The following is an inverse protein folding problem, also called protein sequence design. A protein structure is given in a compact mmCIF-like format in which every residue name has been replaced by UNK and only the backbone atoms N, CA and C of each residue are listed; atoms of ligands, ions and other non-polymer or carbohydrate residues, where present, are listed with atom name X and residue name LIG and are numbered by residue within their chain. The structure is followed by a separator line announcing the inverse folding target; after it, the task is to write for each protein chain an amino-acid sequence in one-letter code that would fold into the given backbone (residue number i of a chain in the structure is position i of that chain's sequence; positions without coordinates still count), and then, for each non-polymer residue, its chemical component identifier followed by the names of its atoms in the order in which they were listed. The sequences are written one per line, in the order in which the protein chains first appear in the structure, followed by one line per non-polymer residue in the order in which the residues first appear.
data_IF_793672392486
#
_entry.id   IF_793672392486
#
_cell.length_a   1.000
_cell.length_b   1.000
_cell.length_c   1.000
_cell.angle_alpha   90.00
_cell.angle_beta   90.00
_cell.angle_gamma   90.00
#
_symmetry.space_group_name_H-M   'P 1'
#
loop_
_entity.id
_entity.type
_entity.pdbx_description
1 polymer ?
#
# COMPACT_ATOMS: atom_id res chain seq x y z
N UNK A 1 -20.32 -0.01 -0.69
CA UNK A 1 -21.75 0.34 -0.05
C UNK A 1 -22.03 1.27 0.54
N UNK A 2 -21.62 1.35 1.81
CA UNK A 2 -21.80 2.72 2.19
C UNK A 2 -21.86 4.16 1.61
N UNK A 3 -20.86 4.49 0.53
CA UNK A 3 -20.87 5.64 0.11
C UNK A 3 -22.00 5.44 -1.03
N UNK A 4 -22.39 4.14 -1.39
CA UNK A 4 -23.75 4.32 -2.10
C UNK A 4 -25.10 4.75 -1.20
N UNK A 5 -25.42 4.63 0.10
CA UNK A 5 -25.96 4.63 1.18
C UNK A 5 -25.55 6.47 1.57
N UNK A 6 -25.08 6.73 1.48
CA UNK A 6 -24.47 7.97 2.18
C UNK A 6 -25.40 9.20 1.15
N UNK A 7 -24.86 8.53 -0.64
CA UNK A 7 -25.12 9.30 -1.60
C UNK A 7 -27.12 9.70 -1.76
N UNK A 8 -27.47 7.86 -1.48
CA UNK A 8 -28.70 7.91 -2.04
C UNK A 8 -29.98 9.19 -0.20
N UNK A 9 -29.42 8.88 0.75
CA UNK A 9 -29.20 9.74 2.14
C UNK A 9 -29.53 10.95 2.14
N UNK A 10 -28.32 11.34 1.06
CA UNK A 10 -28.04 13.05 0.63
C UNK A 10 -29.07 13.38 -0.27
N UNK A 11 -29.89 12.33 -1.36
CA UNK A 11 -30.41 12.46 -1.84
C UNK A 11 -32.04 12.51 -1.73
N UNK A 12 -32.44 12.14 0.33
CA UNK A 12 -33.61 11.72 0.88
C UNK A 12 -34.09 11.12 0.47
N UNK A 13 -33.25 9.68 0.03
CA UNK A 13 -33.52 7.97 -0.43
C UNK A 13 -33.45 7.12 0.36
N UNK A 14 -34.74 6.66 1.25
CA UNK A 14 -34.10 5.44 2.03
C UNK A 14 -33.95 4.15 1.31
N UNK A 15 -33.16 3.24 1.51
CA UNK A 15 -33.17 1.88 0.93
C UNK A 15 -34.35 0.69 1.43
N UNK A 16 -34.46 1.28 2.57
CA UNK A 16 -35.85 0.23 3.47
C UNK A 16 -35.97 -1.23 3.33
N UNK A 17 -34.67 -2.20 2.59
CA UNK A 17 -34.44 -3.23 2.86
C UNK A 17 -33.63 -4.14 2.33
N UNK A 18 -32.33 -3.60 3.04
CA UNK A 18 -31.05 -3.50 2.24
C UNK A 18 -30.23 -5.21 3.33
N UNK A 19 -30.52 -5.73 2.46
CA UNK A 19 -29.51 -7.34 2.38
C UNK A 19 -28.96 -7.70 1.55
N UNK A 20 -27.80 -8.89 2.18
CA UNK A 20 -26.79 -9.68 1.47
C UNK A 20 -27.12 -9.27 -0.24
N UNK A 21 -27.99 -9.80 -0.39
CA UNK A 21 -28.87 -10.60 -1.67
C UNK A 21 -28.93 -9.46 -2.59
N UNK A 22 -29.18 -7.91 -1.86
CA UNK A 22 -29.53 -7.30 -2.58
C UNK A 22 -27.91 -6.26 -3.35
N UNK A 23 -26.64 -6.97 -2.63
CA UNK A 23 -25.87 -6.14 -3.00
C UNK A 23 -25.01 -7.08 -4.34
N UNK A 24 -24.42 -6.45 -4.97
CA UNK A 24 -24.05 -7.53 -6.56
C UNK A 24 -22.34 -7.01 -6.48
N UNK A 25 -21.54 -7.63 -6.51
CA UNK A 25 -20.22 -7.68 -7.44
C UNK A 25 -19.89 -7.91 -8.68
N UNK A 26 -19.72 -7.07 -9.38
CA UNK A 26 -19.42 -7.01 -11.04
C UNK A 26 -18.47 -6.41 -11.51
N UNK A 27 -17.06 -6.53 -12.19
CA UNK A 27 -16.37 -5.88 -12.31
C UNK A 27 -15.11 -5.01 -11.62
N UNK A 28 -15.15 -6.05 -9.79
CA UNK A 28 -14.39 -5.13 -9.24
C UNK A 28 -15.24 -3.89 -8.42
N UNK A 29 -16.43 -3.76 -8.99
CA UNK A 29 -16.95 -2.93 -8.12
C UNK A 29 -18.12 -3.37 -7.42
N UNK A 30 -18.72 -2.31 -6.67
CA UNK A 30 -19.92 -2.72 -5.59
C UNK A 30 -21.32 -2.12 -5.92
N UNK A 31 -22.36 -2.62 -6.61
CA UNK A 31 -23.82 -2.10 -6.83
C UNK A 31 -24.43 -2.42 -5.48
N UNK A 32 -25.55 -1.38 -5.49
CA UNK A 32 -26.35 -1.80 -4.28
C UNK A 32 -27.81 -1.62 -4.78
N UNK A 33 -28.63 -2.68 -4.59
CA UNK A 33 -30.27 -2.92 -5.91
C UNK A 33 -31.11 -2.54 -5.00
N UNK A 34 -32.38 -3.05 -5.36
CA UNK A 34 -33.75 -2.73 -4.43
C UNK A 34 -34.05 -1.94 -3.69
N UNK A 35 -33.48 -0.69 -4.17
CA UNK A 35 -33.99 0.96 -3.61
C UNK A 35 -35.64 0.84 -3.21
N UNK A 36 -36.15 1.50 -2.34
CA UNK A 36 -37.31 2.38 -2.00
C UNK A 36 -38.22 0.97 -1.92
N UNK A 37 -37.87 -0.06 -1.09
CA UNK A 37 -38.84 -1.56 -1.35
C UNK A 37 -39.36 -1.30 -0.34
N UNK A 38 -39.40 -0.99 0.72
CA UNK A 38 -40.55 -0.39 1.90
C UNK A 38 -40.17 0.67 2.45
N UNK A 39 -40.94 1.80 2.91
CA UNK A 39 -40.71 2.54 4.18
C UNK A 39 -40.53 1.80 5.10
N UNK A 40 -39.70 1.60 6.00
CA UNK A 40 -39.59 1.68 7.18
C UNK A 40 -39.95 2.82 8.39
N UNK A 41 -40.56 2.91 9.15
CA UNK A 41 -41.12 3.88 9.78
C UNK A 41 -39.68 4.71 10.77
N UNK A 42 -38.46 4.20 11.27
CA UNK A 42 -37.36 4.14 11.54
C UNK A 42 -36.28 5.18 10.05
N UNK A 43 -37.22 5.00 8.64
CA UNK A 43 -36.18 5.37 7.77
C UNK A 43 -34.89 5.09 7.69
N UNK A 44 -33.71 6.28 7.57
CA UNK A 44 -32.22 5.96 7.13
C UNK A 44 -31.92 5.56 8.48
N UNK A 45 -32.13 5.28 9.83
CA UNK A 45 -31.83 4.56 11.14
C UNK A 45 -32.07 3.12 10.93
N UNK A 46 -32.81 2.80 10.02
CA UNK A 46 -33.11 1.40 9.52
C UNK A 46 -32.12 0.71 8.87
N UNK A 47 -31.63 1.66 7.80
CA UNK A 47 -30.83 1.34 6.46
C UNK A 47 -29.32 1.17 7.07
N UNK A 48 -28.98 2.42 8.58
CA UNK A 48 -28.13 1.76 9.33
C UNK A 48 -27.70 0.36 9.80
N UNK A 49 -28.78 0.23 10.09
CA UNK A 49 -28.90 -1.22 11.04
C UNK A 49 -28.36 -2.59 10.39
N UNK A 50 -29.38 -2.21 9.14
CA UNK A 50 -29.36 -3.29 7.77
C UNK A 50 -27.56 -3.41 7.35
N UNK A 51 -26.93 -2.29 6.85
CA UNK A 51 -25.66 -2.01 6.68
C UNK A 51 -24.93 -2.95 7.10
N UNK A 52 -24.42 -2.66 8.82
CA UNK A 52 -23.85 -3.43 10.05
C UNK A 52 -24.24 -4.81 9.87
N UNK A 53 -25.67 -5.36 9.90
CA UNK A 53 -25.93 -6.76 9.38
C UNK A 53 -25.33 -7.14 8.37
N UNK A 54 -25.49 -6.39 6.85
CA UNK A 54 -24.32 -7.21 5.68
C UNK A 54 -23.12 -6.97 6.15
N UNK A 55 -22.72 -6.09 6.84
CA UNK A 55 -21.05 -6.03 6.77
C UNK A 55 -20.62 -7.14 7.62
N UNK A 56 -21.34 -7.25 8.88
CA UNK A 56 -21.02 -8.54 9.63
C UNK A 56 -21.09 -9.69 9.16
N UNK A 57 -22.03 -10.04 8.24
CA UNK A 57 -22.28 -11.19 7.54
C UNK A 57 -21.08 -11.64 6.11
N UNK A 58 -20.74 -10.82 5.75
CA UNK A 58 -19.62 -10.64 4.71
C UNK A 58 -18.01 -10.95 5.75
N UNK A 59 -17.70 -10.47 6.60
CA UNK A 59 -16.51 -10.33 7.44
C UNK A 59 -16.44 -11.26 8.23
N UNK A 60 -16.82 -12.35 8.75
CA UNK A 60 -16.47 -13.45 9.65
C UNK A 60 -15.97 -13.09 11.11
N UNK A 61 -15.15 -13.67 11.55
CA UNK A 61 -14.49 -13.28 12.78
C UNK A 61 -13.32 -12.73 12.89
N UNK A 62 -12.94 -12.17 11.97
CA UNK A 62 -11.35 -11.59 11.35
C UNK A 62 -11.51 -10.00 11.43
N UNK A 63 -12.48 -9.73 12.10
CA UNK A 63 -13.23 -8.10 12.25
C UNK A 63 -11.65 -7.48 13.52
N UNK A 64 -11.44 -6.42 13.21
CA UNK A 64 -10.61 -5.55 14.37
C UNK A 64 -11.84 -4.85 15.11
N UNK A 65 -10.95 -4.58 16.55
CA UNK A 65 -12.15 -4.32 17.44
C UNK A 65 -12.83 -2.99 17.07
N UNK A 66 -11.75 -1.78 16.66
CA UNK A 66 -12.50 -0.98 16.52
C UNK A 66 -13.43 -0.74 15.59
N UNK A 67 -13.83 -1.90 14.71
CA UNK A 67 -14.92 -2.03 13.58
C UNK A 67 -16.15 -2.56 14.59
N UNK A 68 -16.45 -3.49 15.40
CA UNK A 68 -17.18 -4.28 16.47
C UNK A 68 -17.66 -3.21 17.10
N UNK A 69 -17.31 -2.04 17.42
CA UNK A 69 -17.21 -1.18 17.84
C UNK A 69 -18.66 0.15 16.97
N UNK A 70 -18.05 0.21 16.00
CA UNK A 70 -18.40 0.72 14.82
C UNK A 70 -19.88 -0.09 14.46
N UNK A 71 -19.53 -1.18 14.40
CA UNK A 71 -21.19 -2.32 14.13
C UNK A 71 -22.13 -2.46 15.12
N UNK A 72 -21.56 -2.01 16.17
CA UNK A 72 -22.89 -1.95 17.58
C UNK A 72 -22.74 -0.47 17.69
N UNK A 73 -22.54 0.53 17.05
CA UNK A 73 -22.96 2.17 17.01
C UNK A 73 -24.00 1.79 16.08
N UNK A 74 -23.97 1.57 14.77
CA UNK A 74 -24.91 1.09 13.93
C UNK A 74 -26.18 0.45 13.97
N UNK A 75 -26.29 -0.28 14.94
CA UNK A 75 -27.22 -1.10 15.56
C UNK A 75 -28.08 -1.10 16.90
N UNK A 76 -27.60 0.14 17.26
CA UNK A 76 -27.83 0.86 18.58
C UNK A 76 -29.68 1.08 18.17
N UNK A 77 -29.77 0.61 19.72
CA UNK A 77 -31.50 0.78 19.82
C UNK A 77 -31.86 2.15 19.97
N UNK A 78 -31.15 3.41 20.18
CA UNK A 78 -30.96 4.38 20.36
C UNK A 78 -31.19 4.84 18.65
N UNK A 79 -32.30 5.32 18.24
CA UNK A 79 -32.16 5.91 16.50
C UNK A 79 -31.07 6.95 16.72
N UNK A 80 -30.99 8.16 17.65
CA UNK A 80 -29.74 9.67 17.37
C UNK A 80 -28.30 8.76 17.70
N UNK A 81 -28.34 7.98 18.14
CA UNK A 81 -27.05 7.53 18.27
C UNK A 81 -26.16 6.70 17.03
N UNK A 82 -27.34 6.70 16.44
CA UNK A 82 -26.65 5.43 15.02
C UNK A 82 -26.00 6.58 13.91
N UNK A 83 -24.80 6.35 13.91
CA UNK A 83 -24.16 7.39 12.56
C UNK A 83 -24.75 7.66 11.42
N UNK A 84 -24.81 8.15 10.92
CA UNK A 84 -24.79 8.80 9.32
C UNK A 84 -24.22 7.40 8.64
N UNK A 85 -25.00 7.34 7.45
CA UNK A 85 -24.13 6.57 6.14
C UNK A 85 -22.98 7.24 5.63
N UNK A 86 -22.65 8.94 5.77
CA UNK A 86 -21.26 9.03 5.33
C UNK A 86 -20.45 9.07 6.87
N UNK A 87 -20.43 9.04 7.86
CA UNK A 87 -19.97 9.05 8.79
C UNK A 87 -19.09 7.34 9.11
N UNK A 88 -20.36 6.43 8.95
CA UNK A 88 -20.19 5.07 8.29
C UNK A 88 -18.64 4.85 7.40
N UNK A 89 -19.24 5.25 6.29
CA UNK A 89 -18.08 5.52 4.78
C UNK A 89 -16.73 6.19 5.02
N UNK A 90 -16.76 7.68 6.16
CA UNK A 90 -15.77 8.33 6.67
C UNK A 90 -14.63 7.10 7.23
N UNK A 91 -15.30 6.72 8.46
CA UNK A 91 -14.87 5.59 9.33
C UNK A 91 -13.74 4.60 8.35
N UNK A 92 -15.33 3.59 7.38
CA UNK A 92 -14.77 2.70 6.76
C UNK A 92 -13.33 3.24 5.61
N UNK A 93 -13.40 4.02 5.35
CA UNK A 93 -12.17 4.60 4.59
C UNK A 93 -11.04 5.42 5.12
N UNK A 94 -11.07 5.65 6.20
CA UNK A 94 -9.98 5.81 7.44
C UNK A 94 -9.44 4.90 7.77
N UNK A 95 -10.44 3.43 7.79
CA UNK A 95 -10.07 1.97 8.68
C UNK A 95 -9.02 0.96 7.64
N UNK A 96 -9.76 1.47 5.92
CA UNK A 96 -9.41 1.08 4.73
C UNK A 96 -7.76 1.53 4.81
N UNK A 97 -7.96 2.96 4.66
CA UNK A 97 -6.53 3.32 4.87
C UNK A 97 -5.22 3.23 5.86
N UNK A 98 -5.79 2.60 6.85
CA UNK A 98 -4.62 2.29 8.11
C UNK A 98 -4.95 0.95 8.13
N UNK A 99 -5.77 -0.38 7.41
CA UNK A 99 -5.23 -1.39 7.49
C UNK A 99 -5.85 -2.01 5.92
N UNK A 100 -5.79 -1.14 5.14
CA UNK A 100 -5.31 -1.89 3.42
C UNK A 100 -4.33 -1.23 3.11
N UNK A 101 -3.52 -1.83 3.52
CA UNK A 101 -2.21 -2.14 3.18
C UNK A 101 -2.51 -2.82 2.24
N UNK A 102 -2.92 -2.53 1.26
CA UNK A 102 -2.42 -3.23 -0.21
C UNK A 102 -1.11 -3.09 -0.14
N UNK A 103 -0.04 -3.24 0.20
CA UNK A 103 0.81 -2.72 1.01
C UNK A 103 1.65 -1.49 0.51
N UNK A 104 1.38 -0.27 0.41
CA UNK A 104 1.85 1.04 -0.09
C UNK A 104 3.48 0.67 0.10
N UNK A 105 4.39 0.59 -1.42
CA UNK A 105 5.09 0.27 -1.55
C UNK A 105 5.98 1.31 -0.94
N UNK A 106 6.39 1.55 0.43
CA UNK A 106 6.77 2.83 1.18
C UNK A 106 6.86 2.26 2.59
N UNK A 107 7.37 3.12 3.71
CA UNK A 107 7.96 3.14 4.88
C UNK A 107 8.55 5.03 5.69
N UNK A 108 7.96 4.85 6.71
CA UNK A 108 7.70 5.88 7.43
C UNK A 108 9.54 5.67 7.96
N UNK A 109 10.12 7.02 7.45
CA UNK A 109 11.58 7.28 8.20
C UNK A 109 12.03 8.01 8.30
N UNK A 110 11.42 8.40 9.33
CA UNK A 110 11.64 9.83 10.44
C UNK A 110 10.19 10.38 10.80
N UNK A 111 10.58 11.56 11.75
CA UNK A 111 9.67 12.92 11.78
C UNK A 111 10.64 14.11 11.09
N UNK A 112 9.29 15.34 10.37
CA UNK A 112 9.87 16.66 10.87
C UNK A 112 10.19 16.86 12.45
N UNK A 113 10.36 18.30 12.17
CA UNK A 113 10.93 19.24 13.70
C UNK A 113 9.40 19.06 13.82
N UNK A 114 8.33 19.47 13.70
CA UNK A 114 7.35 19.63 13.98
C UNK A 114 6.42 18.32 14.63
N UNK A 115 7.28 17.17 14.49
CA UNK A 115 6.49 15.49 14.90
C UNK A 115 5.88 15.17 13.66
N UNK A 116 5.58 15.57 12.70
CA UNK A 116 5.06 14.85 11.40
C UNK A 116 5.78 13.72 10.82
N UNK A 117 5.22 12.82 11.11
CA UNK A 117 5.78 11.54 10.49
C UNK A 117 6.53 11.83 9.18
N UNK A 118 7.72 11.14 8.64
CA UNK A 118 7.69 11.41 7.07
C UNK A 118 7.81 10.33 6.68
N UNK A 119 7.22 10.24 5.76
CA UNK A 119 6.65 8.80 4.78
C UNK A 119 7.09 8.49 3.42
N UNK A 120 8.05 7.98 2.80
CA UNK A 120 8.45 7.57 1.86
C UNK A 120 7.63 6.58 0.73
N UNK A 121 6.46 7.40 -0.13
CA UNK A 121 5.75 6.07 -1.15
C UNK A 121 6.68 6.31 -1.97
N UNK A 122 7.63 5.16 -2.47
CA UNK A 122 7.99 4.51 -3.63
C UNK A 122 7.15 4.39 -4.74
N UNK A 123 5.72 4.00 -4.92
CA UNK A 123 5.10 3.69 -5.91
C UNK A 123 4.94 5.34 -6.28
N UNK A 124 4.70 6.12 -5.79
CA UNK A 124 4.47 7.71 -6.31
C UNK A 124 6.26 7.89 -6.80
N UNK A 125 7.13 7.72 -5.92
CA UNK A 125 8.60 8.41 -6.15
C UNK A 125 9.30 7.48 -7.19
N UNK A 126 8.84 6.14 -7.29
CA UNK A 126 9.32 5.28 -8.27
C UNK A 126 10.14 4.21 -7.52
N UNK A 127 10.94 3.07 -7.66
CA UNK A 127 10.70 1.66 -7.22
C UNK A 127 12.93 1.93 -6.85
N UNK A 128 13.04 3.30 -6.43
CA UNK A 128 14.47 3.75 -6.77
C UNK A 128 15.05 5.20 -6.01
N UNK A 129 15.90 5.09 -5.19
CA UNK A 129 16.37 6.28 -4.44
C UNK A 129 17.38 6.28 -3.81
N UNK A 130 18.16 7.97 -3.67
CA UNK A 130 19.27 7.68 -2.49
C UNK A 130 19.50 8.17 -1.16
N UNK A 131 19.94 8.01 -0.87
CA UNK A 131 20.10 8.25 0.51
C UNK A 131 21.30 9.15 1.28
N UNK A 132 21.11 10.53 1.18
CA UNK A 132 22.00 11.88 1.17
C UNK A 132 22.21 12.04 2.93
N UNK A 133 23.52 11.91 4.10
CA UNK A 133 23.76 12.72 5.30
C UNK A 133 24.89 12.57 5.45
N UNK A 134 25.01 12.84 6.65
CA UNK A 134 26.08 11.83 7.60
C UNK A 134 26.00 10.65 7.60
N UNK A 135 26.94 10.07 7.98
CA UNK A 135 26.95 8.13 7.59
C UNK A 135 25.76 7.24 8.83
N UNK A 136 25.83 8.20 10.27
CA UNK A 136 24.99 7.56 11.09
C UNK A 136 23.33 7.84 11.06
N UNK A 137 23.31 8.96 10.49
CA UNK A 137 21.74 9.16 9.60
C UNK A 137 21.36 8.45 8.52
N UNK A 138 22.58 8.11 7.29
CA UNK A 138 21.92 7.49 6.11
C UNK A 138 21.93 5.92 6.63
N UNK A 139 22.70 5.44 7.78
CA UNK A 139 22.14 4.33 8.95
C UNK A 139 20.51 4.01 8.80
N UNK A 140 20.63 5.10 9.81
CA UNK A 140 19.22 5.55 10.85
C UNK A 140 17.83 5.40 9.35
N UNK A 141 18.38 5.84 8.43
CA UNK A 141 17.26 5.88 7.40
C UNK A 141 17.09 4.68 6.47
N UNK A 142 17.98 4.01 6.53
CA UNK A 142 18.21 2.55 5.67
C UNK A 142 17.25 1.61 6.46
N UNK A 143 17.93 1.87 7.85
CA UNK A 143 17.28 0.62 8.93
C UNK A 143 15.82 0.72 9.18
N UNK A 144 15.34 2.23 8.80
CA UNK A 144 13.97 2.65 9.06
C UNK A 144 12.76 2.01 7.67
N UNK A 145 13.67 2.45 6.91
CA UNK A 145 12.78 2.19 4.81
C UNK A 145 13.15 0.59 5.23
N UNK A 146 13.96 0.02 4.90
CA UNK A 146 14.14 -1.55 5.65
C UNK A 146 13.30 -2.22 6.23
N UNK A 147 13.26 -2.04 7.53
CA UNK A 147 12.44 -2.41 8.82
C UNK A 147 10.47 -2.23 8.21
N UNK A 148 10.32 -1.06 7.95
CA UNK A 148 8.96 -0.78 7.34
C UNK A 148 8.67 -1.22 6.25
N UNK A 149 9.66 -1.75 4.98
CA UNK A 149 9.24 -2.53 4.17
C UNK A 149 8.82 -4.10 4.17
N UNK A 150 9.84 -4.67 5.56
CA UNK A 150 9.79 -6.10 5.66
C UNK A 150 8.41 -6.75 6.65
N UNK A 151 8.54 -5.12 7.05
CA UNK A 151 7.51 -5.89 8.54
C UNK A 151 6.00 -6.10 7.74
N UNK A 152 5.46 -5.56 5.90
CA UNK A 152 4.51 -5.85 5.09
C UNK A 152 4.22 -6.36 3.60
N UNK A 153 5.83 -6.92 3.72
CA UNK A 153 5.98 -7.46 2.62
C UNK A 153 6.62 -8.85 2.65
N UNK A 154 5.69 -9.90 1.91
CA UNK A 154 7.36 -11.15 1.96
C UNK A 154 8.05 -11.19 0.92
N UNK A 155 9.11 -12.16 1.41
CA UNK A 155 10.41 -11.91 0.33
C UNK A 155 10.09 -12.00 -0.90
N UNK A 156 9.12 -12.97 -1.14
CA UNK A 156 8.65 -13.42 -2.38
C UNK A 156 7.78 -12.12 -3.31
N UNK A 157 7.35 -11.24 -2.83
CA UNK A 157 7.03 -10.04 -3.03
C UNK A 157 8.06 -8.66 -3.76
N UNK A 158 8.17 -9.00 -2.38
CA UNK A 158 9.77 -7.98 -2.54
C UNK A 158 10.89 -7.90 -2.13
N UNK A 159 12.05 -7.37 -3.47
CA UNK A 159 13.46 -7.55 -3.03
C UNK A 159 13.92 -6.08 -2.81
N UNK A 160 14.85 -5.83 -1.92
CA UNK A 160 15.43 -4.36 -1.50
C UNK A 160 16.84 -4.84 -1.87
N UNK A 161 17.39 -3.82 -3.04
CA UNK A 161 18.39 -4.09 -3.25
C UNK A 161 19.53 -2.82 -2.85
N UNK A 162 20.65 -3.02 -1.91
CA UNK A 162 21.18 -2.02 -1.26
C UNK A 162 22.55 -2.29 -2.62
N UNK A 163 22.92 -0.82 -3.12
CA UNK A 163 24.02 -0.92 -3.65
C UNK A 163 25.13 0.05 -3.18
N UNK A 164 26.48 0.13 -3.88
CA UNK A 164 27.54 1.03 -3.69
C UNK A 164 27.39 1.08 -1.83
N UNK A 165 27.87 2.42 -1.18
CA UNK A 165 28.00 2.45 0.09
C UNK A 165 26.59 2.15 0.56
N UNK A 166 25.22 1.77 0.46
CA UNK A 166 24.08 2.01 0.60
C UNK A 166 24.32 0.08 1.14
N UNK A 167 25.76 -0.76 0.84
CA UNK A 167 25.51 -2.33 1.00
C UNK A 167 26.36 -1.98 2.22
N UNK A 168 27.60 -1.55 2.01
CA UNK A 168 28.35 -1.37 3.72
C UNK A 168 27.90 -0.67 4.47
N UNK A 169 27.10 0.32 4.19
CA UNK A 169 26.03 0.66 5.67
C UNK A 169 25.43 -0.21 6.04
N UNK A 170 24.89 -0.86 5.64
CA UNK A 170 23.66 -2.03 6.09
C UNK A 170 24.50 -3.02 7.60
N UNK A 171 24.08 -2.65 8.42
CA UNK A 171 24.88 -3.09 9.38
C UNK A 171 24.20 -4.93 9.77
N UNK A 172 25.01 -5.72 9.97
CA UNK A 172 25.08 -7.16 9.91
C UNK A 172 23.85 -7.79 10.93
N UNK A 173 22.96 -6.73 11.82
CA UNK A 173 22.27 -6.87 12.19
C UNK A 173 20.66 -7.20 12.35
N UNK A 174 20.22 -6.26 11.52
CA UNK A 174 19.44 -5.57 11.21
C UNK A 174 18.88 -5.90 10.00
N UNK A 175 19.62 -5.31 8.52
CA UNK A 175 19.26 -5.41 7.61
C UNK A 175 19.89 -6.46 6.29
N UNK A 176 21.13 -6.92 6.64
CA UNK A 176 22.10 -7.95 5.79
C UNK A 176 21.21 -9.41 5.50
N UNK A 177 21.04 -9.64 6.88
CA UNK A 177 20.65 -11.30 7.60
C UNK A 177 18.89 -11.24 6.94
N UNK A 178 18.01 -10.46 5.99
CA UNK A 178 16.94 -10.40 5.87
C UNK A 178 16.83 -11.04 4.43
N UNK A 179 15.66 -11.84 4.21
CA UNK A 179 15.66 -12.55 2.83
C UNK A 179 15.36 -11.55 1.66
N UNK A 180 14.35 -10.67 2.03
CA UNK A 180 14.49 -9.50 1.39
C UNK A 180 15.38 -8.93 0.90
N UNK A 181 16.77 -8.43 1.27
CA UNK A 181 18.11 -7.66 1.31
C UNK A 181 19.02 -8.46 0.26
N UNK A 182 19.31 -7.93 -0.86
CA UNK A 182 20.18 -8.10 -1.34
C UNK A 182 21.50 -7.02 -2.02
N UNK A 183 22.23 -7.46 -1.29
CA UNK A 183 23.29 -7.07 -1.68
C UNK A 183 24.32 -6.59 -2.75
N UNK A 184 24.94 -5.83 -3.67
CA UNK A 184 25.01 -5.24 -4.44
C UNK A 184 26.24 -4.08 -4.20
N UNK A 185 27.47 -4.61 -3.99
CA UNK A 185 27.96 -3.79 -3.61
C UNK A 185 29.31 -3.01 -5.17
N UNK A 186 29.38 -4.28 -5.83
CA UNK A 186 30.04 -3.85 -7.15
C UNK A 186 28.87 -2.65 -8.50
N UNK A 187 27.72 -3.03 -8.31
CA UNK A 187 26.79 -1.85 -8.86
C UNK A 187 27.21 -0.87 -8.52
N UNK A 188 27.61 0.16 -10.09
CA UNK A 188 27.93 2.00 -9.80
C UNK A 188 26.41 2.59 -9.93
N UNK A 189 25.66 2.08 -9.16
CA UNK A 189 24.73 2.73 -9.12
C UNK A 189 23.33 2.26 -9.34
N UNK A 190 22.32 3.43 -9.07
CA UNK A 190 21.00 2.65 -9.64
C UNK A 190 20.26 1.98 -10.43
N UNK A 191 20.83 2.28 -11.90
CA UNK A 191 20.37 1.65 -13.35
C UNK A 191 21.09 0.63 -13.01
N UNK A 192 22.63 0.60 -13.29
CA UNK A 192 23.41 -0.40 -13.31
C UNK A 192 22.71 -1.85 -12.92
N UNK A 193 22.24 -1.68 -11.64
CA UNK A 193 21.89 -2.51 -10.32
C UNK A 193 20.38 -2.51 -11.00
N UNK A 194 19.77 -2.27 -11.39
CA UNK A 194 18.01 -2.02 -12.32
C UNK A 194 18.64 -3.22 -13.63
N UNK A 195 19.37 -2.86 -14.09
CA UNK A 195 19.94 -3.78 -15.11
C UNK A 195 20.36 -4.73 -15.26
N UNK A 196 21.08 -5.35 -13.94
CA UNK A 196 21.96 -6.36 -13.29
C UNK A 196 20.48 -7.51 -13.30
N UNK A 197 19.72 -6.50 -12.58
CA UNK A 197 18.36 -7.42 -11.75
C UNK A 197 17.69 -7.42 -12.79
N UNK A 198 16.98 -6.89 -13.53
CA UNK A 198 16.27 -7.03 -14.44
C UNK A 198 16.78 -8.32 -15.61
N UNK A 199 18.18 -8.38 -16.04
CA UNK A 199 18.87 -9.57 -16.62
C UNK A 199 18.67 -11.03 -16.28
N UNK A 200 19.04 -10.77 -14.79
CA UNK A 200 19.20 -12.13 -13.73
C UNK A 200 17.49 -12.47 -13.79
N UNK A 201 16.54 -11.85 -14.11
CA UNK A 201 15.23 -11.98 -14.08
C UNK A 201 14.19 -12.68 -15.57
N UNK A 202 15.07 -12.28 -16.42
CA UNK A 202 14.93 -13.08 -17.79
C UNK A 202 15.28 -14.16 -17.89
N UNK A 203 16.68 -14.22 -17.36
CA UNK A 203 17.44 -15.42 -17.14
C UNK A 203 16.35 -16.46 -16.62
N UNK A 204 15.73 -15.99 -15.12
CA UNK A 204 14.94 -17.22 -14.71
C UNK A 204 13.67 -17.23 -15.15
N UNK A 205 12.75 -16.86 -16.16
CA UNK A 205 12.12 -16.51 -16.74
C UNK A 205 12.35 -18.04 -17.85
N UNK A 206 13.38 -17.41 -18.31
CA UNK A 206 13.51 -18.20 -19.84
C UNK A 206 14.31 -19.78 -18.78
N UNK A 207 14.32 -20.03 -17.76
CA UNK A 207 14.87 -20.95 -17.38
C UNK A 207 13.60 -21.92 -16.89
N UNK A 208 12.65 -20.99 -16.49
CA UNK A 208 11.39 -21.58 -15.98
C UNK A 208 10.51 -22.16 -16.86
N UNK A 209 10.62 -21.37 -18.33
CA UNK A 209 9.78 -22.18 -19.95
C UNK A 209 10.76 -22.78 -20.32
N UNK A 210 11.92 -23.52 -20.29
CA UNK A 210 12.55 -24.39 -20.72
C UNK A 210 12.76 -25.53 -19.92
N UNK A 211 12.35 -25.34 -18.91
CA UNK A 211 11.93 -26.49 -17.99
C UNK A 211 10.51 -27.40 -17.88
N UNK A 212 9.56 -26.36 -18.17
CA UNK A 212 8.07 -26.46 -17.81
C UNK A 212 7.90 -26.36 -16.41
N UNK A 213 8.46 -25.67 -15.57
CA UNK A 213 8.47 -25.32 -14.34
C UNK A 213 7.55 -23.54 -14.41
N UNK A 214 6.51 -23.29 -13.05
CA UNK A 214 6.05 -22.19 -13.23
C UNK A 214 6.83 -21.22 -13.15
N UNK A 215 6.75 -19.85 -13.85
CA UNK A 215 7.60 -18.68 -13.48
C UNK A 215 7.27 -18.27 -12.85
N UNK A 216 8.59 -17.31 -12.15
CA UNK A 216 9.37 -16.89 -10.86
C UNK A 216 8.16 -15.78 -10.26
N UNK A 217 8.10 -15.63 -9.17
CA UNK A 217 6.51 -14.76 -8.51
C UNK A 217 7.03 -13.34 -9.28
N UNK A 218 6.05 -12.63 -9.60
CA UNK A 218 6.42 -11.01 -9.74
C UNK A 218 6.57 -9.98 -8.37
N UNK A 219 7.70 -10.57 -8.31
CA UNK A 219 8.36 -9.39 -7.34
C UNK A 219 8.83 -8.07 -7.09
N UNK A 220 8.54 -7.32 -6.14
CA UNK A 220 8.49 -5.69 -6.67
C UNK A 220 10.19 -5.64 -6.17
N UNK A 221 10.61 -4.78 -6.91
CA UNK A 221 12.09 -4.50 -6.59
C UNK A 221 12.36 -2.97 -6.50
N UNK A 222 13.08 -2.31 -5.28
CA UNK A 222 13.77 -1.62 -5.07
C UNK A 222 14.81 -1.52 -4.35
N UNK A 223 15.47 -0.40 -5.00
CA UNK A 223 16.93 -0.13 -5.37
C UNK A 223 17.17 1.27 -4.17
N UNK A 224 18.19 0.63 -3.55
CA UNK A 224 19.17 2.05 -2.69
C UNK A 224 20.16 1.72 -2.91
N UNK A 225 20.83 3.49 -3.30
CA UNK A 225 21.85 3.88 -3.10
C UNK A 225 22.22 4.75 -1.82
N UNK A 226 23.47 4.79 -1.04
CA UNK A 226 24.10 5.75 0.04
C UNK A 226 25.05 6.66 -0.97
N UNK A 227 25.35 7.67 -0.25
CA UNK A 227 26.26 8.67 -0.93
C UNK A 227 26.68 9.35 0.59
N UNK A 228 28.05 9.75 1.04
CA UNK A 228 28.75 10.76 1.64
C UNK A 228 28.22 11.97 1.35
N UNK A 229 27.83 12.99 2.05
CA UNK A 229 27.95 14.26 2.25
C UNK A 229 28.92 14.84 1.17
N UNK A 230 29.79 15.30 0.00
CA UNK A 230 30.26 15.93 -0.37
C UNK A 230 29.45 17.92 -0.10
N UNK A 231 30.65 18.34 -0.17
CA UNK A 231 30.01 20.05 0.18
C UNK A 231 29.88 20.53 -1.55
N UNK A 232 30.17 20.09 -2.61
CA UNK A 232 30.60 20.14 -3.88
C UNK A 232 29.70 20.10 -5.26
N UNK A 233 28.84 19.16 -5.24
CA UNK A 233 28.10 18.48 -6.16
C UNK A 233 26.87 19.41 -6.16
N UNK A 234 27.18 20.14 -7.53
CA UNK A 234 25.67 20.78 -8.15
C UNK A 234 24.98 19.59 -9.17
N UNK A 235 24.02 19.77 -8.65
CA UNK A 235 22.54 18.98 -9.12
C UNK A 235 22.39 18.82 -10.30
N UNK A 236 23.70 18.51 -11.34
CA UNK A 236 22.90 18.31 -13.10
C UNK A 236 23.25 16.98 -13.17
N UNK A 237 22.76 16.09 -12.88
CA UNK A 237 22.57 14.76 -14.06
C UNK A 237 21.00 15.17 -14.65
N UNK A 238 20.79 15.57 -15.19
CA UNK A 238 18.87 15.14 -16.05
C UNK A 238 18.99 14.16 -16.53
N UNK A 239 17.77 13.35 -16.31
CA UNK A 239 17.80 11.96 -16.87
C UNK A 239 17.52 12.39 -18.22
N UNK A 240 18.53 11.33 -19.11
CA UNK A 240 18.47 11.85 -20.85
C UNK A 240 16.71 12.04 -21.42
N UNK A 241 16.74 12.95 -21.75
CA UNK A 241 15.73 13.75 -22.29
C UNK A 241 15.88 13.13 -23.86
N UNK A 242 15.64 11.59 -24.27
CA UNK A 242 15.40 10.84 -25.61
C UNK A 242 15.36 9.75 -25.33
N UNK A 243 13.95 8.98 -25.11
CA UNK A 243 13.03 8.22 -25.93
C UNK A 243 13.01 8.33 -27.34
N UNK A 244 14.37 7.92 -28.16
CA UNK A 244 14.29 8.08 -29.52
C UNK A 244 14.87 6.70 -30.17
N UNK A 245 14.34 6.05 -31.10
CA UNK A 245 14.84 4.82 -31.61
C UNK A 245 15.39 5.38 -32.71
N UNK A 246 16.95 5.52 -32.78
CA UNK A 246 17.08 4.18 -34.08
C UNK A 246 18.79 3.79 -33.52
N UNK A 247 18.91 2.33 -34.12
CA UNK A 247 19.68 1.65 -34.32
C UNK A 247 21.45 2.24 -34.99
N UNK A 248 22.29 1.27 -33.82
CA UNK A 248 23.67 0.90 -35.03
C UNK A 248 24.41 1.96 -35.63
N UNK A 249 25.83 1.88 -35.06
CA UNK A 249 26.96 1.38 -35.58
C UNK A 249 28.33 1.76 -34.63
#
# INVERSE_FOLDING_TARGET
MADALAGAHAAGIAHGDLVAARVLLAGGDVFVTGWCVEEHPDGFAHDISQLASVLASVMGEGLPLAFHDLLRLCGSPLLHLRPSAAEVSDRFAEFVRAHTHQAVLGAAIGHTESGDEVFLDLARLGPHGGVRGPVDQQIAVLDALVAGLVAHHSPADLQIVLVGDAAGLARPRTTSGLPHVVLAPDACGATRALDLELRRREALVDQARATGSPPPAASRLVVVQAWAYQESDTWQERPPAELGYTSCS
#
